data_IF_305771419829
#
_entry.id   IF_305771419829
#
_cell.length_a   1.000
_cell.length_b   1.000
_cell.length_c   1.000
_cell.angle_alpha   90.00
_cell.angle_beta   90.00
_cell.angle_gamma   90.00
#
_symmetry.space_group_name_H-M   'P 1'
#
loop_
_entity.id
_entity.type
_entity.pdbx_description
1 polymer ?
#
# COMPACT_ATOMS: atom_id res chain seq x y z
N UNK A 1 -18.00 -6.06 -21.34
CA UNK A 1 -16.56 -6.28 -20.48
C UNK A 1 -15.41 -4.92 -21.16
N UNK A 2 -15.00 -4.23 -20.08
CA UNK A 2 -14.52 -2.84 -20.43
C UNK A 2 -12.95 -3.46 -20.89
N UNK A 3 -12.71 -3.12 -22.63
CA UNK A 3 -11.39 -3.61 -23.00
C UNK A 3 -9.99 -2.79 -22.16
N UNK A 4 -8.96 -3.92 -22.01
CA UNK A 4 -7.95 -3.50 -20.94
C UNK A 4 -6.92 -2.22 -21.48
N UNK A 5 -6.95 -1.39 -21.53
CA UNK A 5 -5.92 -0.18 -21.90
C UNK A 5 -4.91 0.27 -21.02
N UNK A 6 -3.93 0.98 -21.79
CA UNK A 6 -2.91 1.43 -21.02
C UNK A 6 -2.35 2.64 -21.30
N UNK A 7 -2.96 3.36 -22.60
CA UNK A 7 -2.88 4.56 -22.93
C UNK A 7 -3.56 6.29 -22.05
N UNK A 8 -4.12 5.66 -20.43
CA UNK A 8 -4.15 6.66 -20.18
C UNK A 8 -3.58 8.28 -20.09
N UNK A 9 -3.87 9.00 -19.93
CA UNK A 9 -3.95 10.61 -20.14
C UNK A 9 -4.02 11.20 -19.03
N UNK A 10 -3.28 12.43 -18.36
CA UNK A 10 -3.42 12.97 -17.55
C UNK A 10 -4.93 13.64 -17.13
N UNK A 11 -5.47 13.87 -18.33
CA UNK A 11 -7.09 14.55 -18.32
C UNK A 11 -7.85 13.29 -18.21
N UNK A 12 -7.75 12.38 -19.08
CA UNK A 12 -8.76 11.66 -18.39
C UNK A 12 -8.21 10.85 -16.96
N UNK A 13 -7.43 10.65 -16.38
CA UNK A 13 -7.46 10.32 -14.69
C UNK A 13 -7.91 11.42 -14.02
N UNK A 14 -7.78 12.45 -14.17
CA UNK A 14 -8.47 13.68 -13.48
C UNK A 14 -10.02 13.44 -13.90
N UNK A 15 -10.68 13.52 -15.26
CA UNK A 15 -11.91 13.38 -15.07
C UNK A 15 -12.50 11.95 -14.47
N UNK A 16 -11.68 10.93 -14.40
CA UNK A 16 -12.33 10.02 -12.94
C UNK A 16 -12.36 10.46 -11.62
N UNK A 17 -10.97 11.26 -10.96
CA UNK A 17 -10.72 11.56 -10.15
C UNK A 17 -11.84 12.68 -9.51
N UNK A 18 -12.31 13.29 -10.70
CA UNK A 18 -13.54 14.59 -9.90
C UNK A 18 -14.81 13.94 -11.08
N UNK A 19 -15.39 12.70 -10.52
CA UNK A 19 -16.52 12.45 -10.73
C UNK A 19 -16.94 12.55 -9.22
N UNK A 20 -18.60 12.97 -9.63
CA UNK A 20 -19.35 12.76 -7.93
C UNK A 20 -19.39 11.42 -7.38
N UNK A 21 -18.50 11.72 -5.79
CA UNK A 21 -18.17 10.65 -5.19
C UNK A 21 -18.76 9.12 -5.27
N UNK A 22 -20.72 9.34 -5.53
CA UNK A 22 -21.30 8.34 -5.27
C UNK A 22 -21.06 7.59 -6.57
N UNK A 23 -20.87 8.60 -7.95
CA UNK A 23 -20.87 7.41 -9.14
C UNK A 23 -19.77 7.12 -9.26
N UNK A 24 -18.64 7.52 -8.84
CA UNK A 24 -17.63 7.20 -8.43
C UNK A 24 -17.52 5.61 -8.12
N UNK A 25 -17.67 5.78 -7.03
CA UNK A 25 -18.08 4.10 -5.95
C UNK A 25 -18.66 3.59 -6.75
N UNK A 26 -19.94 3.58 -7.19
CA UNK A 26 -20.52 2.52 -8.15
C UNK A 26 -20.10 2.10 -9.84
N UNK A 27 -19.26 3.03 -10.11
CA UNK A 27 -18.70 2.22 -11.31
C UNK A 27 -17.47 1.41 -10.28
N UNK A 28 -16.84 1.97 -9.86
CA UNK A 28 -15.48 1.32 -9.11
C UNK A 28 -16.27 0.09 -8.02
N UNK A 29 -17.35 -0.59 -7.65
CA UNK A 29 -17.74 -1.69 -7.56
C UNK A 29 -17.83 -2.67 -8.60
N UNK A 30 -18.47 -2.11 -9.75
CA UNK A 30 -18.91 -2.97 -10.95
C UNK A 30 -17.59 -3.03 -11.60
N UNK A 31 -16.40 -2.18 -11.92
CA UNK A 31 -15.24 -2.97 -12.14
C UNK A 31 -14.58 -4.18 -11.51
N UNK A 32 -14.69 -3.62 -9.84
CA UNK A 32 -14.33 -4.88 -9.17
C UNK A 32 -14.93 -5.98 -9.20
N UNK A 33 -16.26 -5.94 -9.22
CA UNK A 33 -17.26 -7.26 -9.21
C UNK A 33 -17.10 -7.98 -10.62
N UNK A 34 -16.57 -7.03 -12.18
CA UNK A 34 -16.12 -7.99 -12.87
C UNK A 34 -14.98 -8.61 -13.09
N UNK A 35 -13.60 -7.87 -11.67
CA UNK A 35 -12.27 -8.88 -12.27
C UNK A 35 -11.92 -9.50 -11.04
N UNK A 36 -12.95 -9.50 -10.21
CA UNK A 36 -12.55 -10.36 -8.59
C UNK A 36 -13.59 -10.64 -8.35
N UNK A 37 -13.38 -11.76 -7.04
CA UNK A 37 -14.69 -12.17 -6.52
C UNK A 37 -15.32 -11.49 -5.18
N UNK A 38 -16.14 -10.90 -5.10
CA UNK A 38 -16.79 -10.57 -4.27
C UNK A 38 -16.61 -10.19 -2.95
N UNK A 39 -16.31 -11.35 -2.61
CA UNK A 39 -16.43 -11.78 -1.06
C UNK A 39 -14.69 -12.39 -0.42
N UNK A 40 -14.40 -11.82 -1.34
CA UNK A 40 -12.65 -12.40 -1.29
C UNK A 40 -11.93 -11.39 -0.91
N UNK A 41 -11.07 -11.05 -0.04
CA UNK A 41 -9.88 -9.97 0.01
C UNK A 41 -8.92 -10.39 0.23
N UNK A 42 -7.27 -10.36 0.17
CA UNK A 42 -6.02 -10.98 0.07
C UNK A 42 -5.89 -10.23 1.54
N UNK A 43 -4.93 -11.00 2.17
CA UNK A 43 -4.67 -10.87 3.03
C UNK A 43 -2.60 -10.69 2.89
N UNK A 44 -2.41 -9.87 3.50
CA UNK A 44 -0.62 -9.40 3.75
C UNK A 44 -0.08 -9.12 5.02
N UNK A 45 0.62 -9.76 5.46
CA UNK A 45 1.35 -9.66 6.78
C UNK A 45 2.85 -9.11 6.45
N UNK A 46 3.22 -7.97 7.00
CA UNK A 46 4.75 -7.30 6.71
C UNK A 46 5.22 -6.97 8.33
N UNK A 47 6.57 -6.91 8.30
CA UNK A 47 7.71 -6.73 9.25
C UNK A 47 8.35 -6.12 9.08
N UNK A 48 9.04 -4.87 9.77
CA UNK A 48 10.07 -3.81 9.53
C UNK A 48 11.33 -4.92 9.82
N UNK A 49 12.08 -5.15 8.83
CA UNK A 49 13.64 -5.62 9.01
C UNK A 49 14.33 -5.03 10.28
N UNK A 50 14.59 -3.97 10.03
CA UNK A 50 15.19 -2.70 10.59
C UNK A 50 14.56 -1.32 10.43
N UNK A 51 14.10 -1.39 11.74
CA UNK A 51 13.11 0.16 12.10
C UNK A 51 13.97 1.55 12.48
N UNK A 52 13.89 2.65 11.82
CA UNK A 52 14.54 3.87 12.01
C UNK A 52 15.43 3.85 11.84
N UNK A 53 16.14 5.51 12.02
CA UNK A 53 17.28 5.83 11.88
C UNK A 53 17.55 5.70 9.90
N UNK A 54 16.63 5.78 8.87
CA UNK A 54 16.45 6.39 8.05
C UNK A 54 17.35 7.21 7.35
N UNK A 55 18.22 7.45 6.37
CA UNK A 55 18.97 8.53 5.78
C UNK A 55 18.03 9.37 5.31
N UNK A 56 16.90 8.91 4.43
CA UNK A 56 15.61 9.81 3.16
C UNK A 56 14.86 10.60 4.87
N UNK A 57 14.84 11.83 3.89
CA UNK A 57 14.02 13.13 3.96
C UNK A 57 12.70 13.04 3.76
N UNK A 58 11.88 11.79 3.64
CA UNK A 58 10.44 11.49 3.73
C UNK A 58 9.82 12.74 4.92
N UNK A 59 9.13 13.81 4.19
CA UNK A 59 8.37 14.00 5.30
C UNK A 59 7.49 13.54 5.67
N UNK A 60 6.59 12.28 5.90
CA UNK A 60 5.68 11.76 6.50
C UNK A 60 5.80 10.34 6.83
N UNK A 61 7.34 9.66 6.78
CA UNK A 61 7.86 8.72 7.31
C UNK A 61 8.38 8.88 8.38
N UNK A 62 7.96 8.35 9.88
CA UNK A 62 8.36 8.38 11.16
C UNK A 62 9.85 7.78 11.46
N UNK A 63 10.48 7.24 10.13
CA UNK A 63 11.28 6.58 10.68
C UNK A 63 12.32 7.44 9.83
N UNK A 64 12.66 8.44 9.21
CA UNK A 64 13.30 9.33 9.04
C UNK A 64 14.40 9.77 9.86
N UNK A 65 16.09 9.78 9.81
CA UNK A 65 16.56 10.81 10.84
C UNK A 65 16.35 11.93 10.67
N UNK A 66 15.93 12.83 9.89
CA UNK A 66 15.75 13.73 9.80
C UNK A 66 14.80 14.21 10.44
N UNK A 67 13.68 13.62 10.93
CA UNK A 67 12.59 13.97 11.71
C UNK A 67 12.98 13.81 13.39
N UNK A 68 11.93 14.71 14.09
CA UNK A 68 11.85 13.99 15.45
C UNK A 68 10.70 13.26 15.45
N UNK A 69 10.51 12.16 15.56
CA UNK A 69 9.56 10.95 15.76
C UNK A 69 9.92 10.21 17.04
N UNK A 70 9.21 9.88 17.72
CA UNK A 70 9.19 9.15 18.78
C UNK A 70 8.85 7.47 18.87
N UNK A 71 10.29 7.23 18.08
CA UNK A 71 10.65 6.08 17.00
C UNK A 71 11.96 5.00 18.11
N UNK A 72 11.58 4.37 18.82
CA UNK A 72 12.60 3.44 19.37
C UNK A 72 13.58 2.96 17.80
N UNK A 73 14.95 3.46 17.35
CA UNK A 73 15.70 3.00 16.60
C UNK A 73 15.84 1.62 16.49
N UNK A 74 15.86 0.19 16.03
CA UNK A 74 16.08 -1.13 15.78
C UNK A 74 17.17 -1.34 15.17
N UNK A 75 17.87 -2.28 15.75
CA UNK A 75 19.40 -3.07 14.60
C UNK A 75 18.02 -3.92 13.80
N UNK A 76 18.54 -4.16 12.68
CA UNK A 76 18.67 -5.37 11.61
C UNK A 76 18.24 -6.92 12.53
N UNK A 77 17.50 -7.03 12.26
CA UNK A 77 16.92 -8.91 12.57
C UNK A 77 17.93 -9.68 12.17
N UNK A 78 17.89 -10.90 12.54
CA UNK A 78 18.87 -11.77 12.24
C UNK A 78 17.78 -12.57 10.92
N UNK A 79 18.13 -12.91 10.48
CA UNK A 79 17.73 -14.12 9.46
C UNK A 79 16.74 -14.94 10.52
N UNK A 80 17.11 -15.74 10.78
CA UNK A 80 16.19 -17.07 12.30
C UNK A 80 15.31 -16.16 12.74
N UNK A 81 15.64 -14.88 13.16
CA UNK A 81 14.20 -14.23 13.59
C UNK A 81 13.32 -13.61 12.55
N UNK A 82 13.64 -13.27 11.67
CA UNK A 82 12.66 -13.00 9.78
C UNK A 82 11.84 -14.53 10.14
N UNK A 83 12.88 -15.47 9.77
CA UNK A 83 12.62 -16.72 9.63
C UNK A 83 10.94 -17.28 10.36
N UNK A 84 11.55 -17.09 11.21
CA UNK A 84 10.94 -17.46 12.89
C UNK A 84 9.21 -16.94 12.52
N UNK A 85 8.97 -15.25 12.30
CA UNK A 85 8.14 -14.59 12.61
C UNK A 85 7.56 -14.93 11.22
N UNK A 86 7.91 -15.06 10.00
CA UNK A 86 7.58 -15.35 8.61
C UNK A 86 6.36 -16.46 9.02
N UNK A 87 7.22 -17.93 9.86
CA UNK A 87 6.42 -18.96 9.99
C UNK A 87 5.18 -18.80 10.52
N UNK A 88 5.24 -17.42 11.97
CA UNK A 88 3.70 -17.35 12.45
C UNK A 88 3.03 -16.20 12.12
N UNK A 89 3.10 -16.14 10.68
CA UNK A 89 2.14 -14.92 10.19
C UNK A 89 1.60 -15.93 8.66
N UNK A 90 1.68 -17.01 8.53
CA UNK A 90 0.88 -17.83 8.18
C UNK A 90 -0.98 -17.89 8.39
#
# INVERSE_FOLDING_TARGET
MTELRHDWTVAEARAIHDLPLLELLFRAQEVHRANHPPDAVQLCMLLSIKTGACSEDCAYCPQSGRHDAELEPERLLSVDEVLSKAKKAK
#
